data_IF_159027492018
#
_entry.id   IF_159027492018
#
_cell.length_a   1.000
_cell.length_b   1.000
_cell.length_c   1.000
_cell.angle_alpha   90.00
_cell.angle_beta   90.00
_cell.angle_gamma   90.00
#
_symmetry.space_group_name_H-M   'P 1'
#
loop_
_entity.id
_entity.type
_entity.pdbx_description
1 polymer ?
#
# COMPACT_ATOMS: atom_id res chain seq x y z
N UNK A 1 -5.82 -3.46 -18.02
CA UNK A 1 -5.33 -3.30 -16.79
C UNK A 1 -6.75 -3.05 -16.00
N UNK A 2 -6.42 -4.02 -15.08
CA UNK A 2 -7.86 -4.43 -14.00
C UNK A 2 -7.79 -3.07 -13.29
N UNK A 3 -8.72 -2.49 -13.01
CA UNK A 3 -8.57 -1.46 -11.62
C UNK A 3 -7.66 -1.76 -10.70
N UNK A 4 -8.10 -3.03 -9.79
CA UNK A 4 -6.77 -3.44 -9.15
C UNK A 4 -5.55 -4.26 -9.58
N UNK A 5 -5.20 -3.92 -10.97
CA UNK A 5 -4.00 -4.13 -10.91
C UNK A 5 -3.25 -2.51 -10.65
N UNK A 6 -3.83 -1.38 -11.36
CA UNK A 6 -3.58 -0.39 -10.71
C UNK A 6 -3.96 0.18 -9.65
N UNK A 7 -4.28 -0.02 -8.74
CA UNK A 7 -4.68 0.18 -7.13
C UNK A 7 -2.93 -0.28 -6.71
N UNK A 8 -2.69 -1.90 -7.22
CA UNK A 8 -1.53 -2.44 -6.50
C UNK A 8 -0.02 -1.74 -7.04
N UNK A 9 -0.26 -1.55 -8.13
CA UNK A 9 1.17 -0.25 -8.48
C UNK A 9 1.08 0.97 -8.19
N UNK A 10 -0.05 1.42 -7.78
CA UNK A 10 -0.15 3.00 -6.84
C UNK A 10 0.13 2.69 -5.56
N UNK A 11 -0.40 1.74 -5.13
CA UNK A 11 -0.30 1.27 -3.30
C UNK A 11 1.63 1.28 -3.41
N UNK A 12 2.33 0.04 -3.93
CA UNK A 12 3.28 -0.15 -4.12
C UNK A 12 4.71 1.37 -4.12
N UNK A 13 4.06 1.64 -5.37
CA UNK A 13 4.96 3.09 -5.61
C UNK A 13 5.01 4.33 -4.61
N UNK A 14 3.98 4.31 -3.84
CA UNK A 14 3.28 5.44 -2.40
C UNK A 14 4.17 4.89 -1.16
N UNK A 15 3.94 3.53 -1.09
CA UNK A 15 4.92 3.18 -0.23
C UNK A 15 6.24 3.16 -0.48
N UNK A 16 6.79 3.13 -1.49
CA UNK A 16 8.27 3.31 -1.59
C UNK A 16 8.62 4.60 -1.52
N UNK A 17 7.94 5.82 -2.41
CA UNK A 17 8.09 7.81 -2.40
C UNK A 17 7.87 7.65 -1.11
N UNK A 18 7.02 6.69 0.43
CA UNK A 18 6.71 7.60 1.58
C UNK A 18 8.43 6.52 2.62
N UNK A 19 8.75 5.54 2.10
CA UNK A 19 10.27 4.71 2.76
C UNK A 19 11.17 5.86 2.66
N UNK A 20 10.99 6.59 0.98
CA UNK A 20 11.99 7.29 0.55
C UNK A 20 12.20 8.90 1.40
N UNK A 21 11.34 9.23 1.78
CA UNK A 21 10.77 10.20 2.45
C UNK A 21 11.22 10.32 3.87
N UNK A 22 11.09 8.87 4.32
CA UNK A 22 11.46 8.18 5.82
C UNK A 22 13.03 8.24 5.82
N UNK A 23 13.81 8.40 4.98
CA UNK A 23 15.39 7.82 4.69
C UNK A 23 15.63 9.43 4.88
N UNK A 24 14.88 9.93 4.03
CA UNK A 24 15.31 11.74 4.14
C UNK A 24 15.42 12.59 4.93
N UNK A 25 14.12 12.20 5.63
CA UNK A 25 14.15 12.27 7.07
C UNK A 25 14.95 12.50 8.06
N UNK A 26 15.40 11.11 8.05
CA UNK A 26 16.79 9.96 8.85
C UNK A 26 18.15 10.97 8.95
N UNK A 27 18.62 11.07 7.05
CA UNK A 27 19.61 12.19 6.69
C UNK A 27 19.16 13.23 7.72
N UNK A 28 18.65 14.10 7.42
CA UNK A 28 17.98 15.75 7.42
C UNK A 28 18.65 15.65 9.02
N UNK A 29 18.04 15.15 9.87
CA UNK A 29 17.55 15.12 11.35
C UNK A 29 18.70 14.79 12.10
N UNK A 30 19.89 13.46 11.38
CA UNK A 30 21.13 12.94 11.75
C UNK A 30 22.14 14.40 11.75
N UNK A 31 21.97 14.82 10.57
CA UNK A 31 22.97 15.51 10.62
C UNK A 31 22.45 17.15 11.06
N UNK A 32 21.92 17.12 11.62
CA UNK A 32 21.01 18.47 13.15
C UNK A 32 21.55 18.14 14.25
N UNK A 33 22.21 16.43 14.82
CA UNK A 33 22.13 16.07 16.11
C UNK A 33 20.96 15.65 16.79
N UNK A 34 19.72 15.38 15.59
CA UNK A 34 18.55 15.03 16.49
C UNK A 34 18.07 13.55 15.95
N UNK A 35 19.07 13.04 16.44
CA UNK A 35 19.05 10.97 16.28
C UNK A 35 17.74 10.63 16.18
N UNK A 36 17.37 11.01 17.21
CA UNK A 36 16.04 10.39 18.00
C UNK A 36 14.94 10.72 17.11
N UNK A 37 14.93 11.99 17.11
CA UNK A 37 13.70 12.81 15.91
C UNK A 37 14.03 11.60 14.35
N UNK A 38 15.17 11.60 14.07
CA UNK A 38 15.21 11.25 12.45
C UNK A 38 14.89 9.37 12.44
N UNK A 39 15.18 9.23 13.70
CA UNK A 39 14.74 7.35 13.86
C UNK A 39 13.35 7.50 14.11
N UNK A 40 12.28 7.90 14.56
CA UNK A 40 10.82 7.99 14.85
C UNK A 40 10.37 8.83 13.65
N UNK A 41 10.47 9.34 12.73
CA UNK A 41 10.35 9.72 11.38
C UNK A 41 10.58 8.84 10.05
N UNK A 42 11.83 8.17 10.58
CA UNK A 42 12.19 7.17 9.79
C UNK A 42 11.08 6.15 9.70
N UNK A 43 11.15 5.50 11.34
CA UNK A 43 9.91 4.60 11.66
C UNK A 43 8.75 4.62 11.04
N UNK A 44 8.29 5.74 11.54
CA UNK A 44 6.68 6.15 11.50
C UNK A 44 6.31 6.15 9.78
N UNK A 45 7.58 6.54 8.40
CA UNK A 45 7.53 6.63 6.87
C UNK A 45 7.51 5.32 6.78
N UNK A 46 8.58 4.65 7.66
CA UNK A 46 9.38 3.31 7.27
C UNK A 46 7.62 1.87 7.33
N UNK A 47 7.82 1.69 8.49
CA UNK A 47 6.76 0.72 9.12
C UNK A 47 5.55 1.06 9.10
N UNK A 48 5.20 2.23 9.10
CA UNK A 48 4.31 2.88 9.20
C UNK A 48 3.40 2.55 7.46
N UNK A 49 4.25 2.69 6.07
CA UNK A 49 3.84 2.80 4.83
C UNK A 49 3.73 1.60 4.57
N UNK A 50 4.56 0.71 4.91
CA UNK A 50 4.65 -1.13 4.98
C UNK A 50 3.49 -1.16 5.49
N UNK A 51 3.20 -1.10 6.27
CA UNK A 51 1.84 -1.42 7.24
C UNK A 51 0.79 -1.42 6.60
N UNK A 52 -0.16 -0.33 6.08
CA UNK A 52 -0.95 0.50 5.69
C UNK A 52 -1.19 -0.26 4.46
N UNK A 53 0.68 -0.28 2.96
CA UNK A 53 0.69 -1.18 2.00
C UNK A 53 0.08 -2.40 2.37
N UNK A 54 0.74 -3.29 3.10
CA UNK A 54 -0.64 -4.40 3.14
C UNK A 54 -1.42 -5.17 3.62
N UNK A 55 -2.05 -4.27 4.29
CA UNK A 55 -3.55 -3.99 4.73
C UNK A 55 -3.98 -3.24 3.32
N UNK A 56 -3.91 -2.75 2.71
CA UNK A 56 -4.09 -2.44 1.18
C UNK A 56 -4.41 -3.18 0.09
N UNK A 57 -3.52 -4.18 0.17
CA UNK A 57 -3.17 -5.52 -0.45
C UNK A 57 -4.06 -6.63 -0.54
N UNK A 58 -4.33 -6.99 1.23
CA UNK A 58 -5.69 -8.03 1.75
C UNK A 58 -6.63 -7.64 1.52
N UNK A 59 -7.06 -5.87 1.42
CA UNK A 59 -8.73 -5.59 0.66
C UNK A 59 -8.52 -6.11 -0.78
N UNK A 60 -7.43 -5.83 -1.61
CA UNK A 60 -7.85 -6.09 -2.42
C UNK A 60 -8.03 -7.36 -3.24
N UNK A 61 -6.73 -8.47 -2.35
CA UNK A 61 -7.38 -10.07 -2.61
C UNK A 61 -8.51 -10.12 -2.55
N UNK A 62 -9.27 -9.55 -1.51
CA UNK A 62 -10.49 -9.98 -1.23
C UNK A 62 -11.97 -9.68 -2.10
N UNK A 63 -11.01 -8.59 -2.77
CA UNK A 63 -12.13 -7.80 -3.91
C UNK A 63 -11.95 -8.85 -4.77
N UNK A 64 -10.27 -8.98 -5.61
CA UNK A 64 -10.26 -9.68 -6.82
C UNK A 64 -10.61 -11.40 -6.46
N UNK A 65 -11.07 -12.23 -5.34
CA UNK A 65 -11.37 -12.91 -4.13
C UNK A 65 -13.41 -12.87 -4.75
N UNK A 66 -13.67 -11.85 -4.84
CA UNK A 66 -14.98 -11.87 -4.40
C UNK A 66 -15.17 -12.05 -6.11
N UNK A 67 -14.57 -11.21 -6.75
CA UNK A 67 -15.06 -10.96 -8.57
C UNK A 67 -14.37 -12.37 -9.21
N UNK A 68 -13.80 -13.11 -8.62
CA UNK A 68 -13.78 -14.76 -9.14
C UNK A 68 -15.17 -15.45 -8.77
N UNK A 69 -15.50 -15.15 -7.35
CA UNK A 69 -16.55 -16.04 -7.13
C UNK A 69 -17.82 -15.67 -8.25
N UNK A 70 -17.83 -14.60 -8.40
CA UNK A 70 -19.20 -13.71 -9.43
C UNK A 70 -19.14 -14.82 -10.49
N UNK A 71 -19.59 -15.98 -10.46
CA UNK A 71 -19.37 -16.82 -11.62
C UNK A 71 -20.63 -16.40 -13.11
N UNK A 72 -19.99 -15.83 -14.23
CA UNK A 72 -20.54 -15.37 -15.44
C UNK A 72 -21.77 -15.89 -15.64
N UNK A 73 -21.87 -17.13 -15.31
CA UNK A 73 -23.12 -18.11 -15.82
C UNK A 73 -23.95 -18.18 -14.62
N UNK A 74 -24.06 -17.47 -13.62
CA UNK A 74 -25.14 -16.91 -12.70
C UNK A 74 -25.85 -15.88 -13.11
N UNK A 75 -24.93 -14.89 -13.80
CA UNK A 75 -26.24 -13.77 -13.89
C UNK A 75 -26.50 -13.77 -15.20
N UNK A 76 -26.38 -15.14 -16.00
CA UNK A 76 -27.36 -15.15 -17.55
C UNK A 76 -28.63 -15.96 -16.69
N UNK A 77 -28.54 -16.70 -15.97
CA UNK A 77 -29.97 -17.31 -15.59
C UNK A 77 -30.64 -16.80 -14.75
N UNK A 78 -30.44 -15.61 -13.96
CA UNK A 78 -31.39 -14.92 -13.58
C UNK A 78 -31.47 -13.62 -14.73
N UNK A 79 -31.20 -13.54 -15.85
CA UNK A 79 -32.00 -12.70 -16.68
C UNK A 79 -33.17 -13.05 -17.90
N UNK A 80 -32.79 -14.66 -17.42
CA UNK A 80 -34.16 -15.47 -18.39
C UNK A 80 -35.18 -15.69 -18.16
#
# INVERSE_FOLDING_TARGET
MGTTETQRAVAKWGMRLSVLVGALGLLYFTTRGEVVTGIVVAGLFGVGSYWEYKRRMRDLDRVDAAEQTRDPFEERERRR
#
